data_IF_745432128448
#
_entry.id   IF_745432128448
#
_cell.length_a   1.000
_cell.length_b   1.000
_cell.length_c   1.000
_cell.angle_alpha   90.00
_cell.angle_beta   90.00
_cell.angle_gamma   90.00
#
_symmetry.space_group_name_H-M   'P 1'
#
loop_
_entity.id
_entity.type
_entity.pdbx_description
1 polymer ?
#
# COMPACT_ATOMS: atom_id res chain seq x y z
N UNK A 1 -16.38 -4.94 12.54
CA UNK A 1 -17.46 -4.37 12.06
C UNK A 1 -17.90 -3.25 11.81
N UNK A 2 -17.75 -2.23 10.88
CA UNK A 2 -18.22 -0.79 11.16
C UNK A 2 -19.53 -0.58 11.49
N UNK A 3 -19.16 0.49 13.06
CA UNK A 3 -20.64 0.25 13.24
C UNK A 3 -21.38 1.47 13.27
N UNK A 4 -20.56 2.60 13.16
CA UNK A 4 -20.78 4.04 12.85
C UNK A 4 -19.69 4.66 12.67
N UNK A 5 -19.99 6.03 11.91
CA UNK A 5 -18.78 6.78 11.78
C UNK A 5 -19.74 8.37 12.55
N UNK A 6 -19.17 9.11 12.88
CA UNK A 6 -19.38 10.58 13.74
C UNK A 6 -18.24 11.52 12.88
N UNK A 7 -18.86 12.08 12.32
CA UNK A 7 -18.52 13.52 11.27
C UNK A 7 -18.95 14.77 11.84
N UNK A 8 -17.70 15.55 12.04
CA UNK A 8 -18.27 16.74 12.50
C UNK A 8 -18.92 17.87 11.29
N UNK A 9 -19.18 19.06 11.33
CA UNK A 9 -20.02 19.69 10.63
C UNK A 9 -19.31 19.97 9.29
N UNK A 10 -19.63 19.29 7.92
CA UNK A 10 -18.52 19.40 6.89
C UNK A 10 -19.00 21.30 6.70
N UNK A 11 -17.48 21.35 6.72
CA UNK A 11 -17.10 23.11 7.00
C UNK A 11 -16.12 23.49 5.72
N UNK A 12 -15.65 22.27 4.82
CA UNK A 12 -15.39 22.00 3.74
C UNK A 12 -15.49 22.83 2.59
N UNK A 13 -14.09 23.48 1.96
CA UNK A 13 -14.13 24.82 0.89
C UNK A 13 -15.10 23.91 0.03
N UNK A 14 -16.18 24.42 -0.46
CA UNK A 14 -17.43 23.73 -1.39
C UNK A 14 -16.59 24.00 -3.16
N UNK A 15 -15.66 25.28 -3.22
CA UNK A 15 -14.88 25.25 -4.43
C UNK A 15 -13.65 24.34 -4.62
N UNK A 16 -12.81 24.08 -3.52
CA UNK A 16 -12.25 23.10 -3.70
C UNK A 16 -12.37 21.56 -4.14
N UNK A 17 -14.05 20.87 -3.16
CA UNK A 17 -14.66 19.71 -3.62
C UNK A 17 -15.24 20.16 -5.42
N UNK A 18 -15.72 21.14 -5.95
CA UNK A 18 -16.11 21.46 -7.45
C UNK A 18 -14.96 21.23 -8.33
N UNK A 19 -13.94 21.96 -7.73
CA UNK A 19 -12.92 21.77 -8.33
C UNK A 19 -12.45 20.37 -8.74
N UNK A 20 -12.05 19.51 -7.28
CA UNK A 20 -11.99 18.04 -7.47
C UNK A 20 -12.91 17.67 -8.73
N UNK A 21 -14.18 17.06 -8.63
CA UNK A 21 -14.65 16.93 -9.61
C UNK A 21 -14.57 17.25 -10.95
N UNK A 22 -14.87 18.68 -11.27
CA UNK A 22 -13.78 18.73 -12.51
C UNK A 22 -12.52 18.74 -13.52
N UNK A 23 -11.75 18.28 -12.38
CA UNK A 23 -10.20 17.66 -12.55
C UNK A 23 -10.40 15.96 -12.70
N UNK A 24 -11.38 15.43 -12.37
CA UNK A 24 -11.48 14.42 -11.86
C UNK A 24 -12.30 13.55 -13.90
N UNK A 25 -12.81 14.65 -14.13
CA UNK A 25 -13.93 14.45 -15.08
C UNK A 25 -12.65 14.80 -16.28
N UNK A 26 -11.73 15.72 -16.37
CA UNK A 26 -10.21 16.00 -17.19
C UNK A 26 -9.53 14.40 -17.23
N UNK A 27 -9.79 13.82 -18.60
CA UNK A 27 -9.11 12.43 -18.76
C UNK A 27 -7.16 12.93 -18.75
N UNK A 28 -6.67 14.07 -18.95
CA UNK A 28 -5.17 14.32 -19.33
C UNK A 28 -4.64 14.92 -17.85
N UNK A 29 -5.70 15.38 -17.07
CA UNK A 29 -5.52 15.80 -16.10
C UNK A 29 -5.58 14.52 -14.70
N UNK A 30 -6.09 13.70 -14.91
CA UNK A 30 -6.48 12.10 -14.05
C UNK A 30 -5.35 11.65 -14.45
N UNK A 31 -4.73 11.24 -15.65
CA UNK A 31 -3.85 10.45 -16.10
C UNK A 31 -2.02 11.04 -15.48
N UNK A 32 -2.33 13.12 -15.41
CA UNK A 32 -1.37 12.96 -14.43
C UNK A 32 -0.76 13.04 -13.14
N UNK A 33 -2.18 12.92 -12.26
CA UNK A 33 -2.54 12.68 -11.38
C UNK A 33 -2.01 11.38 -10.81
N UNK A 34 -3.01 10.81 -11.47
CA UNK A 34 -2.40 9.24 -11.30
C UNK A 34 -1.04 8.66 -11.90
N UNK A 35 -0.07 8.97 -12.67
CA UNK A 35 1.35 9.10 -12.54
C UNK A 35 1.86 9.18 -11.59
N UNK A 36 1.44 10.22 -11.07
CA UNK A 36 2.27 11.14 -9.69
C UNK A 36 1.92 9.48 -8.58
N UNK A 37 0.87 9.03 -8.70
CA UNK A 37 0.67 8.52 -7.48
C UNK A 37 1.65 7.03 -7.16
N UNK A 38 1.43 6.54 -8.69
CA UNK A 38 2.55 5.29 -8.73
C UNK A 38 3.83 5.41 -8.68
N UNK A 39 4.20 6.99 -9.52
CA UNK A 39 5.47 7.53 -8.94
C UNK A 39 6.56 7.22 -7.96
N UNK A 40 5.13 7.88 -6.63
CA UNK A 40 5.53 8.34 -5.37
C UNK A 40 5.51 6.11 -4.70
N UNK A 41 4.27 5.51 -5.14
CA UNK A 41 4.33 3.98 -5.01
C UNK A 41 6.03 3.60 -5.43
N UNK A 42 6.58 3.82 -6.56
CA UNK A 42 7.39 2.66 -6.98
C UNK A 42 8.65 3.71 -6.01
N UNK A 43 8.53 4.91 -6.13
CA UNK A 43 9.89 5.61 -5.10
C UNK A 43 9.91 5.20 -3.87
N UNK A 44 9.00 5.06 -3.01
CA UNK A 44 8.91 4.56 -1.62
C UNK A 44 8.94 2.78 -1.51
N UNK A 45 8.61 2.30 -2.44
CA UNK A 45 9.05 0.93 -2.58
C UNK A 45 10.22 0.67 -2.88
N UNK A 46 11.05 1.38 -4.02
CA UNK A 46 12.25 1.15 -4.24
C UNK A 46 13.31 2.01 -3.08
N UNK A 47 12.98 3.10 -1.93
CA UNK A 47 13.02 3.10 -0.72
C UNK A 47 13.76 2.25 0.28
N UNK A 48 12.23 1.24 0.67
CA UNK A 48 12.41 0.27 1.30
C UNK A 48 13.48 -0.62 0.97
N UNK A 49 13.51 -0.85 -0.31
CA UNK A 49 14.39 -2.18 -0.58
C UNK A 49 16.19 -1.31 -0.63
N UNK A 50 16.08 -0.10 -0.75
CA UNK A 50 17.37 0.45 -0.73
C UNK A 50 17.59 0.83 0.85
N UNK A 51 16.72 0.86 1.48
CA UNK A 51 17.26 0.81 3.13
C UNK A 51 17.68 -0.54 3.67
N UNK A 52 16.68 -1.69 3.40
CA UNK A 52 17.35 -2.68 3.93
C UNK A 52 18.83 -2.73 3.27
N UNK A 53 19.03 -3.00 2.02
CA UNK A 53 20.57 -2.83 1.17
C UNK A 53 21.69 -2.00 2.19
N UNK A 54 21.21 -1.38 2.44
CA UNK A 54 22.17 -0.38 3.71
C UNK A 54 22.50 -0.83 5.15
N UNK A 55 21.01 -1.63 5.58
CA UNK A 55 21.39 -1.98 6.90
C UNK A 55 21.68 -3.65 7.17
N UNK A 56 21.67 -3.96 5.81
CA UNK A 56 21.85 -5.46 5.48
C UNK A 56 22.74 -5.89 4.23
N UNK A 57 23.30 -4.65 3.58
CA UNK A 57 24.19 -5.23 2.18
C UNK A 57 25.19 -6.01 2.03
N UNK A 58 25.53 -6.80 3.49
CA UNK A 58 26.28 -8.25 2.94
C UNK A 58 25.19 -9.40 3.78
N UNK A 59 24.34 -9.28 3.07
CA UNK A 59 23.39 -10.85 3.27
C UNK A 59 23.36 -11.22 1.94
N UNK A 60 23.29 -12.92 1.82
CA UNK A 60 23.26 -13.29 0.51
C UNK A 60 22.32 -13.05 -0.31
N UNK A 61 21.39 -12.23 0.44
CA UNK A 61 20.15 -11.92 -0.60
C UNK A 61 20.14 -10.54 -1.34
N UNK A 62 21.42 -9.49 -0.82
CA UNK A 62 21.08 -8.13 -1.18
C UNK A 62 21.50 -8.02 -2.85
N UNK A 63 22.18 -8.66 -3.52
CA UNK A 63 21.95 -8.67 -5.01
C UNK A 63 20.89 -9.10 -5.69
N UNK A 64 20.08 -9.26 -5.02
CA UNK A 64 18.27 -10.05 -5.18
C UNK A 64 17.68 -8.51 -5.39
N UNK A 65 18.16 -7.96 -3.88
CA UNK A 65 17.06 -6.82 -3.86
C UNK A 65 17.87 -5.54 -4.28
N UNK A 66 18.83 -5.39 -4.48
CA UNK A 66 19.78 -4.38 -5.53
C UNK A 66 19.13 -4.73 -6.45
N UNK A 67 18.96 -5.82 -7.53
CA UNK A 67 18.67 -5.62 -8.72
C UNK A 67 17.13 -5.47 -8.65
N UNK A 68 15.95 -6.14 -7.98
CA UNK A 68 14.90 -5.31 -7.87
C UNK A 68 14.29 -3.91 -7.97
N UNK A 69 15.18 -2.87 -6.90
CA UNK A 69 15.61 -1.56 -6.81
C UNK A 69 15.84 -1.30 -7.83
N UNK A 70 17.29 -1.45 -9.18
CA UNK A 70 16.93 -1.26 -10.18
C UNK A 70 16.35 -1.37 -11.29
N UNK A 71 15.68 -1.90 -11.12
CA UNK A 71 14.42 -2.50 -11.91
C UNK A 71 13.08 -1.51 -11.45
N UNK A 72 12.82 -1.46 -10.59
CA UNK A 72 11.82 -0.44 -10.06
C UNK A 72 12.40 0.55 -10.86
N UNK A 73 13.54 1.78 -10.33
CA UNK A 73 13.79 2.84 -11.02
C UNK A 73 13.56 2.69 -12.60
N UNK A 74 13.79 1.78 -13.06
CA UNK A 74 13.74 1.75 -14.64
C UNK A 74 12.21 1.90 -15.61
N UNK A 75 11.46 1.18 -14.79
CA UNK A 75 10.15 1.22 -14.62
C UNK A 75 9.18 2.33 -14.52
N UNK A 76 9.82 2.95 -13.08
CA UNK A 76 9.85 4.26 -12.89
C UNK A 76 9.44 5.82 -13.76
N UNK A 77 10.42 4.98 -14.89
CA UNK A 77 10.95 6.42 -15.76
C UNK A 77 10.04 6.10 -16.73
N UNK A 78 9.49 4.60 -17.34
CA UNK A 78 8.38 4.79 -18.37
C UNK A 78 7.19 5.18 -17.89
N UNK A 79 6.58 5.52 -16.86
CA UNK A 79 5.94 6.50 -16.30
C UNK A 79 5.45 7.92 -17.40
N UNK A 80 6.30 8.49 -17.57
CA UNK A 80 6.46 9.50 -18.32
C UNK A 80 5.50 9.07 -20.07
N UNK A 81 5.94 8.50 -20.60
CA UNK A 81 5.46 7.57 -21.54
C UNK A 81 4.10 7.12 -22.00
N UNK A 82 3.40 6.90 -20.77
CA UNK A 82 2.23 6.06 -20.32
C UNK A 82 1.29 7.01 -21.40
N UNK A 83 0.12 6.89 -22.07
CA UNK A 83 -1.31 7.73 -22.58
C UNK A 83 -2.34 7.53 -22.25
N UNK A 84 -2.50 6.14 -20.97
CA UNK A 84 -4.08 6.14 -20.64
C UNK A 84 -3.21 4.82 -19.39
N UNK A 85 -4.59 4.67 -18.58
CA UNK A 85 -4.81 4.26 -17.51
C UNK A 85 -4.11 2.73 -17.65
N UNK A 86 -4.21 2.23 -18.49
CA UNK A 86 -3.59 0.37 -18.61
C UNK A 86 -2.47 0.34 -18.72
N UNK A 87 -1.79 1.39 -19.40
CA UNK A 87 -0.52 1.59 -19.25
C UNK A 87 0.26 1.91 -18.12
N UNK A 88 -0.42 2.83 -17.08
CA UNK A 88 -0.01 3.23 -15.89
C UNK A 88 -0.14 1.88 -14.85
N UNK A 89 -1.21 1.17 -14.84
CA UNK A 89 -1.57 -0.11 -14.58
C UNK A 89 -0.66 -1.36 -14.74
N UNK A 90 0.35 -1.32 -15.63
CA UNK A 90 1.04 -2.25 -16.43
C UNK A 90 2.28 -1.89 -16.24
N UNK A 91 2.86 -0.72 -16.19
CA UNK A 91 4.05 -0.14 -14.98
C UNK A 91 3.83 -0.53 -13.51
N UNK A 92 2.83 -0.25 -13.18
CA UNK A 92 2.65 -0.47 -11.54
C UNK A 92 2.92 -2.22 -11.23
N UNK A 93 2.08 -2.85 -12.33
CA UNK A 93 1.97 -3.79 -11.84
C UNK A 93 3.53 -4.64 -12.39
N UNK A 94 4.63 -4.50 -13.28
CA UNK A 94 5.62 -4.88 -12.93
C UNK A 94 6.25 -4.66 -11.95
N UNK A 95 6.66 -3.00 -12.24
CA UNK A 95 7.10 -2.43 -10.60
C UNK A 95 7.13 -3.39 -9.34
N UNK A 96 5.25 -3.85 -9.06
CA UNK A 96 4.89 -4.64 -7.79
C UNK A 96 5.41 -6.03 -7.64
N UNK A 97 5.63 -6.59 -9.09
CA UNK A 97 6.12 -7.79 -8.97
C UNK A 97 7.78 -8.03 -8.95
N UNK A 98 8.24 -6.85 -9.27
CA UNK A 98 9.92 -6.67 -8.75
C UNK A 98 9.82 -6.70 -7.02
N UNK A 99 9.17 -5.72 -6.50
CA UNK A 99 9.14 -5.33 -4.97
C UNK A 99 8.61 -6.66 -4.22
N UNK A 100 7.83 -7.16 -4.64
CA UNK A 100 7.20 -8.30 -4.04
C UNK A 100 7.96 -9.80 -3.85
N UNK A 101 8.55 -9.91 -5.22
CA UNK A 101 9.46 -10.69 -5.54
C UNK A 101 10.56 -11.30 -4.63
N UNK A 102 10.98 -9.92 -4.23
CA UNK A 102 11.98 -9.53 -3.14
C UNK A 102 12.02 -9.40 -1.72
N UNK A 103 10.39 -9.26 -1.57
CA UNK A 103 10.08 -9.16 -0.10
C UNK A 103 10.08 -9.94 1.21
N UNK A 104 10.09 -11.42 0.80
CA UNK A 104 10.55 -12.11 1.41
C UNK A 104 12.07 -12.28 2.00
N UNK A 105 12.86 -11.75 1.54
CA UNK A 105 14.03 -11.59 2.19
C UNK A 105 14.13 -10.26 2.67
N UNK A 106 13.41 -9.66 3.18
CA UNK A 106 13.52 -7.91 3.94
C UNK A 106 12.63 -8.29 5.24
N UNK A 107 12.32 -9.63 5.54
CA UNK A 107 11.98 -10.85 6.69
C UNK A 107 13.39 -11.39 7.64
N UNK A 108 13.93 -11.24 8.26
CA UNK A 108 15.28 -11.04 8.73
C UNK A 108 15.15 -11.81 10.14
N UNK A 109 14.23 -11.65 11.00
CA UNK A 109 13.43 -12.97 12.02
C UNK A 109 12.22 -13.35 11.66
N UNK A 110 12.29 -14.55 12.69
CA UNK A 110 10.67 -15.21 12.69
C UNK A 110 10.86 -15.81 11.20
N UNK A 111 11.63 -16.13 10.61
CA UNK A 111 11.36 -15.92 8.68
C UNK A 111 10.14 -16.90 8.10
N UNK A 112 10.30 -18.60 9.14
CA UNK A 112 9.87 -19.54 8.51
C UNK A 112 8.49 -19.17 9.15
N UNK A 113 8.08 -18.83 10.38
CA UNK A 113 6.46 -18.48 10.44
C UNK A 113 5.64 -17.33 9.87
N UNK A 114 6.57 -16.26 9.40
CA UNK A 114 6.20 -15.12 8.34
C UNK A 114 6.58 -14.98 7.34
N UNK A 115 6.68 -15.96 6.56
CA UNK A 115 7.19 -16.55 5.05
C UNK A 115 6.12 -16.29 3.93
N UNK A 116 6.79 -15.03 3.15
CA UNK A 116 6.15 -14.74 2.09
C UNK A 116 5.67 -15.39 0.97
N UNK A 117 4.89 -15.72 0.49
CA UNK A 117 5.14 -16.15 -1.14
C UNK A 117 4.67 -15.81 -2.07
N UNK A 118 4.28 -14.23 -1.50
CA UNK A 118 3.62 -13.28 -2.56
C UNK A 118 2.47 -12.66 -2.20
N UNK A 119 1.67 -11.44 -2.76
CA UNK A 119 0.59 -10.84 -2.36
C UNK A 119 -0.53 -11.99 -2.29
N UNK A 120 -1.24 -11.90 -1.43
CA UNK A 120 -2.56 -12.50 -0.84
C UNK A 120 -3.30 -11.18 -0.06
N UNK A 121 -4.57 -11.43 -0.80
CA UNK A 121 -5.42 -10.31 -0.05
C UNK A 121 -6.97 -10.49 0.16
N UNK A 122 -7.74 -11.84 -0.48
CA UNK A 122 -8.86 -12.12 0.22
C UNK A 122 -9.07 -13.79 -0.15
N UNK A 123 -8.98 -14.25 0.85
CA UNK A 123 -8.04 -14.14 2.13
C UNK A 123 -6.94 -13.91 2.00
N UNK A 124 -6.46 -13.41 3.26
CA UNK A 124 -4.68 -13.48 3.24
C UNK A 124 -4.34 -15.04 3.77
N UNK A 125 -3.49 -15.20 3.24
CA UNK A 125 -2.74 -16.83 3.14
C UNK A 125 -1.81 -16.96 4.03
N UNK A 126 -1.17 -16.23 4.63
CA UNK A 126 0.12 -16.27 5.48
C UNK A 126 0.09 -14.86 6.46
N UNK A 127 1.07 -15.22 7.59
CA UNK A 127 0.77 -14.37 8.31
C UNK A 127 1.13 -12.72 8.07
N UNK A 128 2.23 -12.86 7.19
CA UNK A 128 2.52 -11.60 6.47
C UNK A 128 1.46 -10.90 6.08
N UNK A 129 0.97 -11.50 4.96
CA UNK A 129 -0.56 -10.82 4.18
C UNK A 129 -1.71 -10.72 5.26
N UNK A 130 -1.70 -11.45 6.55
CA UNK A 130 -2.70 -11.39 7.40
C UNK A 130 -2.50 -9.86 8.34
N UNK A 131 -1.25 -9.11 8.57
CA UNK A 131 -0.59 -8.38 8.71
C UNK A 131 -0.79 -7.55 7.75
N UNK A 132 -0.49 -7.47 6.73
CA UNK A 132 -0.59 -6.26 5.81
C UNK A 132 -2.05 -5.75 5.55
N UNK A 133 -2.69 -7.01 5.33
CA UNK A 133 -4.27 -6.63 4.90
C UNK A 133 -5.03 -5.89 6.17
N UNK A 134 -4.51 -6.22 7.73
CA UNK A 134 -5.00 -4.95 8.44
C UNK A 134 -4.34 -3.75 8.44
N UNK A 135 -3.16 -3.38 7.97
CA UNK A 135 -2.11 -1.82 8.20
C UNK A 135 -2.91 -1.33 7.06
N UNK A 136 -3.07 -2.01 5.88
CA UNK A 136 -3.68 -1.36 4.64
C UNK A 136 -5.41 -1.05 5.30
N UNK A 137 -6.25 -1.72 5.70
CA UNK A 137 -7.25 -1.43 6.28
C UNK A 137 -7.43 -0.11 6.85
N UNK A 138 -6.33 -0.29 8.02
CA UNK A 138 -6.24 1.44 8.92
C UNK A 138 -5.77 2.34 8.24
N UNK A 139 -4.84 2.07 6.99
CA UNK A 139 -4.58 3.40 6.00
C UNK A 139 -5.33 3.76 5.69
N UNK A 140 -6.21 3.03 4.96
CA UNK A 140 -7.29 3.29 4.04
C UNK A 140 -8.25 4.11 4.99
N UNK A 141 -8.86 3.76 5.78
CA UNK A 141 -9.38 4.85 7.17
C UNK A 141 -8.93 6.36 7.26
N UNK A 142 -7.66 5.94 7.28
CA UNK A 142 -6.80 7.33 7.44
C UNK A 142 -6.96 8.00 6.59
N UNK A 143 -6.05 7.75 5.73
CA UNK A 143 -6.50 8.25 4.26
C UNK A 143 -7.82 9.03 3.77
N UNK A 144 -8.83 8.25 4.16
CA UNK A 144 -10.37 8.70 3.99
C UNK A 144 -10.87 9.63 5.07
N UNK A 145 -10.40 9.79 6.34
CA UNK A 145 -10.81 10.91 7.60
C UNK A 145 -9.87 11.72 7.02
N UNK A 146 -8.55 11.90 6.25
CA UNK A 146 -7.41 12.81 6.21
C UNK A 146 -8.37 13.83 5.23
N UNK A 147 -8.71 13.41 4.22
CA UNK A 147 -9.22 13.93 2.79
C UNK A 147 -10.77 14.53 3.00
N UNK A 148 -11.66 14.01 4.04
CA UNK A 148 -12.63 14.79 4.58
C UNK A 148 -12.27 16.10 5.73
N UNK A 149 -11.29 16.09 5.61
CA UNK A 149 -11.02 16.84 7.31
C UNK A 149 -10.53 18.12 6.39
N UNK A 150 -9.79 17.86 4.78
CA UNK A 150 -9.48 18.87 4.03
C UNK A 150 -10.60 19.57 3.21
N UNK A 151 -11.61 18.97 3.13
CA UNK A 151 -12.81 19.00 2.44
C UNK A 151 -12.64 18.31 1.04
N UNK A 152 -11.68 17.38 0.66
CA UNK A 152 -12.10 16.43 -0.60
C UNK A 152 -13.15 15.32 -0.69
N UNK A 153 -13.49 14.89 -1.51
CA UNK A 153 -14.35 13.68 -1.20
C UNK A 153 -13.35 12.92 -1.37
N UNK A 154 -13.43 11.54 -1.03
CA UNK A 154 -12.48 10.54 -0.88
C UNK A 154 -13.05 9.22 -1.78
N UNK A 155 -14.51 9.77 -2.27
CA UNK A 155 -14.62 8.58 -2.82
C UNK A 155 -14.51 8.98 -4.51
N UNK A 156 -14.09 10.28 -5.22
CA UNK A 156 -13.94 10.42 -6.27
C UNK A 156 -12.54 10.84 -6.32
N UNK A 157 -12.13 9.32 -7.39
CA UNK A 157 -10.50 9.20 -7.55
C UNK A 157 -9.96 9.49 -8.76
N UNK A 158 -8.52 9.69 -9.12
CA UNK A 158 -7.80 10.00 -10.29
C UNK A 158 -7.27 8.66 -11.10
N UNK A 159 -6.76 7.58 -10.40
CA UNK A 159 -6.09 6.57 -10.66
C UNK A 159 -7.50 4.99 -10.18
N UNK A 160 -8.06 5.38 -9.27
CA UNK A 160 -8.99 4.15 -9.37
C UNK A 160 -10.66 4.85 -9.27
N UNK A 161 -10.78 4.73 -10.88
CA UNK A 161 -11.94 5.32 -11.26
C UNK A 161 -13.05 5.04 -10.44
N UNK A 162 -14.24 5.73 -10.54
CA UNK A 162 -15.54 5.52 -9.56
C UNK A 162 -16.26 4.41 -9.63
N UNK A 163 -16.34 3.84 -8.08
CA UNK A 163 -17.67 1.90 -8.47
C UNK A 163 -18.01 2.52 -6.96
N UNK A 164 -19.32 2.49 -6.48
CA UNK A 164 -19.74 2.19 -5.69
C UNK A 164 -19.36 1.74 -4.63
N UNK A 165 -19.34 2.11 -3.45
CA UNK A 165 -18.42 2.16 -2.18
C UNK A 165 -17.53 2.18 -2.10
N UNK A 166 -16.59 2.21 -2.70
CA UNK A 166 -15.27 2.50 -2.86
C UNK A 166 -14.50 3.89 -2.57
N UNK A 167 -13.93 4.25 -1.93
CA UNK A 167 -12.99 5.40 -1.59
C UNK A 167 -11.74 5.72 -2.77
N UNK A 168 -12.10 5.97 -3.86
CA UNK A 168 -11.39 6.04 -4.51
C UNK A 168 -9.84 7.19 -4.32
N UNK A 169 -10.05 8.00 -4.43
CA UNK A 169 -9.22 9.19 -3.97
C UNK A 169 -8.24 8.55 -2.70
N UNK A 170 -8.95 7.68 -1.68
CA UNK A 170 -8.25 7.52 -0.43
C UNK A 170 -7.79 6.54 -0.60
N UNK A 171 -7.97 5.16 -1.85
CA UNK A 171 -7.01 4.26 -2.54
C UNK A 171 -6.02 4.91 -2.93
N UNK A 172 -6.03 5.91 -3.79
CA UNK A 172 -4.78 6.68 -4.71
C UNK A 172 -3.71 7.21 -3.82
N UNK A 173 -4.17 8.25 -2.89
CA UNK A 173 -3.10 8.72 -2.01
C UNK A 173 -2.43 6.97 -1.08
N UNK A 174 -3.17 6.50 -0.90
CA UNK A 174 -2.99 5.08 -0.27
C UNK A 174 -1.98 4.60 -0.93
N UNK A 175 -1.85 4.36 -1.99
CA UNK A 175 -0.98 3.58 -2.69
C UNK A 175 0.26 4.55 -2.71
N UNK A 176 0.78 5.47 -2.57
CA UNK A 176 1.98 6.31 -2.22
C UNK A 176 2.97 5.86 -1.03
N UNK A 177 1.74 5.77 -0.36
CA UNK A 177 1.91 5.61 1.47
C UNK A 177 2.43 3.84 1.80
N UNK A 178 1.75 2.73 0.93
CA UNK A 178 1.97 1.47 1.35
C UNK A 178 3.01 1.38 1.61
N UNK A 179 4.27 0.98 0.32
CA UNK A 179 5.26 0.70 1.08
C UNK A 179 6.16 1.31 2.18
N UNK A 180 5.82 2.73 2.06
CA UNK A 180 6.71 3.57 3.32
C UNK A 180 5.70 3.64 4.78
N UNK A 181 4.77 3.20 4.71
CA UNK A 181 3.84 3.08 6.25
C UNK A 181 3.83 1.63 6.36
N UNK A 182 3.20 1.21 5.72
CA UNK A 182 2.56 -0.22 6.30
C UNK A 182 3.37 -1.31 5.88
N UNK A 183 4.10 -1.86 4.78
CA UNK A 183 5.13 -2.40 4.56
C UNK A 183 6.21 -2.57 5.44
N UNK A 184 6.78 -1.56 5.50
CA UNK A 184 8.11 -0.87 6.52
C UNK A 184 8.00 -1.57 7.62
N UNK A 185 6.49 -0.88 8.44
CA UNK A 185 5.53 -1.11 9.37
C UNK A 185 5.33 -2.72 10.23
N UNK A 186 4.88 -3.46 8.93
CA UNK A 186 5.17 -4.94 8.99
C UNK A 186 6.33 -5.58 9.19
N UNK A 187 7.43 -5.16 8.58
CA UNK A 187 8.67 -5.50 8.74
C UNK A 187 9.05 -5.55 10.22
N UNK A 188 9.01 -4.05 10.34
CA UNK A 188 9.79 -3.67 11.48
C UNK A 188 8.84 -4.35 12.57
N UNK A 189 7.50 -4.53 13.22
CA UNK A 189 6.97 -5.41 14.42
C UNK A 189 7.71 -6.95 13.85
N UNK A 190 7.75 -7.09 12.95
CA UNK A 190 7.96 -8.76 12.63
C UNK A 190 9.45 -9.26 13.38
N UNK A 191 10.60 -8.16 12.29
CA UNK A 191 11.89 -8.27 12.87
C UNK A 191 12.30 -7.54 13.70
N UNK A 192 11.38 -6.97 14.76
CA UNK A 192 11.31 -6.22 16.11
C UNK A 192 10.87 -7.32 17.49
N UNK A 193 10.63 -8.66 16.70
CA UNK A 193 9.52 -9.91 17.34
C UNK A 193 8.57 -8.59 18.29
N UNK A 194 7.94 -7.72 18.04
CA UNK A 194 6.67 -7.68 18.33
C UNK A 194 5.25 -7.87 18.60
N UNK A 195 5.49 -8.64 17.08
CA UNK A 195 4.51 -9.84 16.79
C UNK A 195 4.97 -11.65 16.67
N UNK A 196 4.39 -12.04 17.05
CA UNK A 196 4.75 -13.53 16.71
C UNK A 196 3.26 -14.53 16.27
N UNK A 197 3.72 -15.35 15.88
CA UNK A 197 2.91 -16.33 15.15
C UNK A 197 1.52 -16.38 15.88
N UNK A 198 1.92 -17.15 17.52
CA UNK A 198 0.80 -17.21 18.47
C UNK A 198 -0.23 -16.17 18.59
N UNK A 199 -0.33 -15.07 17.87
CA UNK A 199 -1.00 -14.27 18.19
C UNK A 199 -1.91 -14.23 16.00
N UNK A 200 -1.99 -15.45 15.65
CA UNK A 200 -2.50 -15.38 14.53
C UNK A 200 -3.41 -17.03 14.50
N UNK A 201 -4.33 -16.94 13.57
CA UNK A 201 -5.23 -18.17 13.89
C UNK A 201 -5.64 -18.68 11.96
N UNK A 202 -5.31 -19.71 12.04
CA UNK A 202 -5.76 -20.09 11.03
C UNK A 202 -7.02 -20.53 10.35
N UNK A 203 -7.90 -20.12 9.48
CA UNK A 203 -9.75 -20.51 9.74
C UNK A 203 -9.06 -21.72 8.88
N UNK A 204 -10.78 -22.85 8.73
CA UNK A 204 -10.86 -24.09 7.90
C UNK A 204 -10.96 -23.84 6.17
N UNK A 205 -11.03 -22.05 5.87
CA UNK A 205 -10.93 -21.47 4.58
C UNK A 205 -9.45 -21.23 3.91
N UNK A 206 -8.59 -21.46 4.95
CA UNK A 206 -7.18 -21.21 4.74
C UNK A 206 -6.87 -20.36 5.14
N UNK A 207 -8.02 -18.73 5.26
CA UNK A 207 -7.48 -17.58 5.25
C UNK A 207 -6.99 -17.28 7.15
N UNK A 208 -6.00 -16.41 7.28
CA UNK A 208 -5.16 -16.13 8.19
C UNK A 208 -5.82 -15.18 9.00
N UNK A 209 -5.95 -14.65 10.18
CA UNK A 209 -6.30 -13.68 11.08
C UNK A 209 -5.75 -13.17 12.34
N UNK A 210 -5.63 -12.36 12.49
CA UNK A 210 -4.98 -11.83 14.02
C UNK A 210 -6.03 -11.93 14.88
N UNK A 211 -5.44 -12.29 16.27
CA UNK A 211 -6.28 -12.26 17.37
C UNK A 211 -6.62 -10.51 17.37
N UNK A 212 -7.30 -10.51 18.78
CA UNK A 212 -7.28 -9.18 18.56
C UNK A 212 -6.57 -8.32 19.68
N UNK A 213 -5.57 -8.83 20.93
CA UNK A 213 -4.66 -8.34 21.33
C UNK A 213 -3.25 -8.30 20.41
N UNK A 214 -2.76 -9.18 19.15
CA UNK A 214 -2.26 -8.45 18.39
C UNK A 214 -2.61 -7.78 17.50
N UNK A 215 -3.79 -7.15 16.75
CA UNK A 215 -4.27 -6.10 16.71
C UNK A 215 -4.09 -4.83 17.44
N UNK A 216 -4.46 -4.74 18.93
CA UNK A 216 -3.49 -3.70 19.77
C UNK A 216 -2.19 -3.68 20.09
N UNK A 217 -1.64 -4.74 19.64
CA UNK A 217 -0.43 -4.26 19.71
C UNK A 217 0.08 -3.65 18.45
N UNK A 218 -0.23 -3.97 17.40
CA UNK A 218 -0.12 -3.35 16.21
C UNK A 218 -1.08 -1.88 15.93
N UNK A 219 -1.90 -1.35 16.63
CA UNK A 219 -2.48 -0.11 16.54
C UNK A 219 -1.29 0.58 17.40
#
# INVERSE_FOLDING_TARGET
RFMARVTGPISGNVALRRRQYRMADSVDFSLGIAKNFIAGKINNGRSVLMRFLRDHGESENSGSVERAAKMMAYKGLALSSCRDDGAIGGVEGEAAREYYGVFDHLITEQKEEFRFKGRSRRPPRDLMNALLSFLYSVLAHDCEAALETVGLDPQVGFLHKDRPGRSGLALDIMEELRPYLVDRTALTLVNNRQVCHKGFKVKETGGVLMDDDTRKTVI
#
